data_IF_897738260781
#
_entry.id   IF_897738260781
#
_cell.length_a   1.000
_cell.length_b   1.000
_cell.length_c   1.000
_cell.angle_alpha   90.00
_cell.angle_beta   90.00
_cell.angle_gamma   90.00
#
_symmetry.space_group_name_H-M   'P 1'
#
loop_
_entity.id
_entity.type
_entity.pdbx_description
1 polymer ?
#
# COMPACT_ATOMS: atom_id res chain seq x y z
N UNK A 1 -34.52 19.74 -30.04
CA UNK A 1 -34.18 19.17 -29.08
C UNK A 1 -33.13 17.71 -28.61
N UNK A 2 -32.56 17.17 -28.95
CA UNK A 2 -31.52 16.29 -28.82
C UNK A 2 -30.41 17.08 -28.38
N UNK A 3 -30.42 18.02 -29.26
CA UNK A 3 -28.79 18.88 -28.75
C UNK A 3 -28.75 19.36 -27.04
N UNK A 4 -30.31 19.66 -26.24
CA UNK A 4 -30.32 19.90 -25.30
C UNK A 4 -30.24 19.05 -24.11
N UNK A 5 -30.76 18.00 -24.77
CA UNK A 5 -30.88 16.58 -23.89
C UNK A 5 -29.37 16.10 -23.46
N UNK A 6 -28.37 16.08 -24.72
CA UNK A 6 -26.91 15.00 -24.81
C UNK A 6 -26.22 16.28 -23.67
N UNK A 7 -26.06 17.93 -24.21
CA UNK A 7 -25.83 18.70 -23.39
C UNK A 7 -25.98 18.67 -21.67
N UNK A 8 -27.34 18.21 -21.45
CA UNK A 8 -27.75 18.22 -20.09
C UNK A 8 -26.92 16.55 -19.31
N UNK A 9 -26.91 15.33 -20.07
CA UNK A 9 -26.48 14.34 -19.80
C UNK A 9 -24.78 14.37 -19.49
N UNK A 10 -24.35 15.32 -20.09
CA UNK A 10 -23.18 15.41 -20.23
C UNK A 10 -22.66 16.43 -18.70
N UNK A 11 -23.40 17.34 -18.87
CA UNK A 11 -23.34 18.04 -17.40
C UNK A 11 -23.59 17.32 -16.51
N UNK A 12 -24.36 16.56 -16.22
CA UNK A 12 -24.95 15.46 -15.38
C UNK A 12 -23.85 14.83 -15.24
N UNK A 13 -23.30 13.78 -15.86
CA UNK A 13 -21.95 13.27 -15.94
C UNK A 13 -20.65 13.86 -15.36
N UNK A 14 -20.44 14.82 -15.79
CA UNK A 14 -19.26 15.74 -15.05
C UNK A 14 -19.69 16.10 -13.58
N UNK A 15 -21.00 16.70 -13.35
CA UNK A 15 -21.04 16.65 -11.94
C UNK A 15 -20.68 15.78 -10.88
N UNK A 16 -21.31 14.21 -11.80
CA UNK A 16 -21.09 12.86 -11.20
C UNK A 16 -19.48 12.74 -10.49
N UNK A 17 -18.77 12.82 -12.05
CA UNK A 17 -17.96 12.91 -11.85
C UNK A 17 -16.55 13.76 -11.03
N UNK A 18 -16.91 14.58 -11.25
CA UNK A 18 -16.53 16.03 -10.07
C UNK A 18 -16.65 15.19 -8.78
N UNK A 19 -18.06 14.97 -8.45
CA UNK A 19 -18.24 14.58 -6.71
C UNK A 19 -17.71 13.49 -6.15
N UNK A 20 -17.71 12.53 -7.10
CA UNK A 20 -16.98 11.00 -6.64
C UNK A 20 -15.38 11.10 -6.60
N UNK A 21 -14.59 12.37 -7.29
CA UNK A 21 -13.48 12.50 -7.21
C UNK A 21 -13.42 13.37 -6.15
N UNK A 22 -13.85 14.61 -5.68
CA UNK A 22 -13.56 15.75 -4.58
C UNK A 22 -13.93 14.25 -3.15
N UNK A 23 -14.89 13.46 -3.55
CA UNK A 23 -14.93 12.61 -2.12
C UNK A 23 -13.93 11.07 -1.65
N UNK A 24 -13.30 10.87 -3.14
CA UNK A 24 -12.02 9.95 -3.44
C UNK A 24 -10.69 10.78 -3.04
N UNK A 25 -10.83 12.29 -3.09
CA UNK A 25 -9.73 12.92 -2.69
C UNK A 25 -9.70 13.28 -0.78
N UNK A 26 -10.65 13.15 -0.35
CA UNK A 26 -11.07 13.57 1.02
C UNK A 26 -10.58 12.31 2.16
N UNK A 27 -11.23 11.11 1.32
CA UNK A 27 -10.49 9.58 2.09
C UNK A 27 -9.02 9.44 1.83
N UNK A 28 -8.95 9.84 0.75
CA UNK A 28 -6.89 9.49 0.51
C UNK A 28 -6.30 10.05 1.71
N UNK A 29 -6.80 11.46 1.60
CA UNK A 29 -6.26 12.83 3.15
C UNK A 29 -6.70 12.21 3.87
N UNK A 30 -7.42 11.67 4.18
CA UNK A 30 -7.72 11.06 5.79
C UNK A 30 -7.01 9.90 6.33
N UNK A 31 -6.80 9.20 5.32
CA UNK A 31 -5.60 8.23 5.78
C UNK A 31 -4.78 8.63 7.03
N UNK A 32 -3.89 9.70 6.63
CA UNK A 32 -2.86 10.28 8.07
C UNK A 32 -3.78 10.44 9.32
N UNK A 33 -4.76 11.07 9.09
CA UNK A 33 -5.72 11.72 10.57
C UNK A 33 -5.99 10.66 10.97
N UNK A 34 -6.43 9.41 10.44
CA UNK A 34 -6.87 7.94 10.66
C UNK A 34 -6.04 7.37 11.50
N UNK A 35 -5.02 7.05 10.86
CA UNK A 35 -3.87 6.52 11.53
C UNK A 35 -3.41 6.96 12.71
N UNK A 36 -3.04 8.63 12.67
CA UNK A 36 -2.66 9.78 13.66
C UNK A 36 -3.61 9.09 15.40
N UNK A 37 -5.43 9.50 15.19
CA UNK A 37 -6.59 9.28 16.06
C UNK A 37 -6.32 7.95 16.51
N UNK A 38 -6.21 6.44 15.92
CA UNK A 38 -6.04 5.42 15.84
C UNK A 38 -4.92 5.22 17.12
N UNK A 39 -3.38 5.85 16.57
CA UNK A 39 -2.26 5.68 17.37
C UNK A 39 -2.24 6.18 18.30
N UNK A 40 -2.66 7.54 18.90
CA UNK A 40 -2.98 7.67 20.11
C UNK A 40 -3.98 7.27 21.12
N UNK A 41 -5.09 6.95 20.06
CA UNK A 41 -6.32 5.98 20.98
C UNK A 41 -5.56 4.73 21.43
N UNK A 42 -4.41 4.38 21.08
CA UNK A 42 -3.76 3.02 22.03
C UNK A 42 -2.40 3.72 22.76
N UNK A 43 -1.88 4.29 22.55
CA UNK A 43 -0.81 5.18 23.03
C UNK A 43 -1.69 5.22 24.42
N UNK A 44 -2.29 6.72 24.32
CA UNK A 44 -2.40 7.67 25.19
C UNK A 44 -3.89 7.61 25.79
N UNK A 45 -4.51 7.07 25.21
CA UNK A 45 -6.31 7.17 26.13
C UNK A 45 -6.51 5.54 25.85
N UNK A 46 -5.41 4.34 26.44
CA UNK A 46 -6.30 2.92 26.76
C UNK A 46 -7.31 2.71 25.86
N UNK A 47 -6.89 2.23 24.13
CA UNK A 47 -7.78 2.41 23.09
C UNK A 47 -9.10 3.38 23.22
N UNK A 48 -9.36 4.35 23.48
CA UNK A 48 -10.30 5.45 23.65
C UNK A 48 -10.22 6.10 22.25
N UNK A 49 -11.27 5.76 21.62
CA UNK A 49 -11.09 6.25 19.96
C UNK A 49 -12.13 7.89 20.34
N UNK A 50 -13.30 7.66 21.41
CA UNK A 50 -13.66 9.07 21.57
C UNK A 50 -12.60 10.18 22.09
N UNK A 51 -11.94 10.05 23.57
CA UNK A 51 -10.61 10.89 23.35
C UNK A 51 -9.99 11.02 22.37
N UNK A 52 -9.57 10.37 21.93
CA UNK A 52 -8.12 10.45 21.02
C UNK A 52 -8.78 11.31 19.84
N UNK A 53 -10.31 10.93 19.33
CA UNK A 53 -11.19 12.55 18.46
C UNK A 53 -11.10 13.51 19.13
N UNK A 54 -11.42 13.29 19.76
CA UNK A 54 -11.48 14.77 20.78
C UNK A 54 -10.61 15.50 20.70
N UNK A 55 -9.17 15.07 21.50
CA UNK A 55 -7.56 15.60 21.10
C UNK A 55 -7.41 15.99 20.12
N UNK A 56 -7.49 14.97 18.73
CA UNK A 56 -7.27 15.32 17.42
C UNK A 56 -8.08 16.86 16.72
N UNK A 57 -9.51 17.10 17.67
CA UNK A 57 -10.38 18.22 17.21
C UNK A 57 -9.46 19.58 17.89
N UNK A 58 -9.03 19.51 18.72
CA UNK A 58 -8.70 20.17 19.71
C UNK A 58 -7.16 20.88 19.54
N UNK A 59 -6.59 19.90 19.18
CA UNK A 59 -4.73 20.00 18.55
C UNK A 59 -4.56 19.15 17.16
N UNK A 60 -5.09 19.65 16.04
CA UNK A 60 -4.94 18.37 14.81
C UNK A 60 -3.02 18.88 14.30
N UNK A 61 -2.17 19.67 14.96
CA UNK A 61 -0.81 20.26 14.69
C UNK A 61 0.04 19.24 15.64
N UNK A 62 -0.72 19.61 17.15
CA UNK A 62 -0.04 18.52 17.79
C UNK A 62 -0.04 16.87 17.55
N UNK A 63 -1.09 16.86 17.30
CA UNK A 63 -1.47 15.18 16.67
C UNK A 63 -0.89 14.53 15.80
N UNK A 64 -0.64 15.67 14.96
CA UNK A 64 0.44 15.37 13.38
C UNK A 64 1.69 15.68 13.98
N UNK A 65 2.20 15.95 15.00
CA UNK A 65 4.04 16.08 14.78
C UNK A 65 4.23 15.25 14.89
N UNK A 66 3.97 13.79 15.21
CA UNK A 66 4.90 12.92 15.41
C UNK A 66 5.39 12.39 13.62
N UNK A 67 4.25 12.97 12.89
CA UNK A 67 4.48 12.53 11.39
C UNK A 67 6.13 13.44 10.83
N UNK A 68 6.71 14.63 11.50
CA UNK A 68 7.75 15.69 11.41
C UNK A 68 9.43 14.20 11.47
N UNK A 69 9.07 13.47 12.50
CA UNK A 69 10.42 12.43 13.55
C UNK A 69 10.45 11.82 12.59
N UNK A 70 10.71 11.63 11.25
CA UNK A 70 11.38 10.37 10.71
C UNK A 70 12.74 10.39 11.40
N UNK A 71 13.38 9.16 11.74
CA UNK A 71 14.48 8.80 12.11
C UNK A 71 14.85 8.03 10.58
N UNK A 72 15.88 8.58 10.24
CA UNK A 72 16.50 8.21 8.63
C UNK A 72 17.18 6.48 8.82
N UNK A 73 17.45 5.94 9.87
CA UNK A 73 17.92 4.68 10.50
C UNK A 73 16.57 4.08 10.10
N UNK A 74 15.39 4.42 10.33
CA UNK A 74 14.45 3.14 10.47
C UNK A 74 13.77 3.19 9.04
N UNK A 75 13.84 4.23 8.13
CA UNK A 75 13.55 4.15 6.90
C UNK A 75 14.16 3.35 6.31
N UNK A 76 15.28 4.02 6.34
CA UNK A 76 16.81 2.31 5.14
C UNK A 76 16.47 1.41 5.85
N UNK A 77 16.39 0.86 7.10
CA UNK A 77 15.93 0.02 7.52
C UNK A 77 15.01 -0.98 6.47
N UNK A 78 13.65 -0.25 6.21
CA UNK A 78 12.19 -0.69 6.26
C UNK A 78 12.92 -0.85 4.93
N UNK A 79 13.27 0.20 3.69
CA UNK A 79 13.53 0.10 2.19
C UNK A 79 14.50 -1.06 2.25
N UNK A 80 15.53 -1.39 2.53
CA UNK A 80 16.72 -2.09 2.76
C UNK A 80 15.60 -3.60 2.89
N UNK A 81 14.46 -3.68 3.68
CA UNK A 81 14.02 -5.22 4.14
C UNK A 81 12.84 -5.26 2.67
N UNK A 82 12.33 -3.75 1.98
CA UNK A 82 11.32 -4.11 1.23
C UNK A 82 12.12 -4.56 -0.16
N UNK A 83 13.65 -3.96 -0.29
CA UNK A 83 14.08 -4.22 -1.72
C UNK A 83 14.96 -6.06 -1.67
N UNK A 84 15.16 -6.29 -0.15
CA UNK A 84 15.29 -7.57 0.13
C UNK A 84 13.79 -8.79 -0.33
N UNK A 85 12.97 -8.64 0.23
CA UNK A 85 11.89 -9.12 -0.39
C UNK A 85 11.48 -8.55 -1.94
N UNK A 86 11.50 -7.65 -2.77
CA UNK A 86 11.76 -7.88 -4.05
C UNK A 86 12.45 -8.61 -4.82
N UNK A 87 13.90 -8.18 -4.08
CA UNK A 87 15.11 -9.29 -4.57
C UNK A 87 14.13 -11.20 -4.60
N UNK A 88 14.26 -11.32 -3.25
CA UNK A 88 13.11 -12.84 -3.35
C UNK A 88 11.96 -12.70 -4.25
N UNK A 89 11.08 -12.25 -4.46
CA UNK A 89 10.38 -12.19 -5.01
C UNK A 89 10.68 -12.60 -6.47
N UNK A 90 11.52 -11.97 -6.83
CA UNK A 90 11.95 -12.01 -8.30
C UNK A 90 13.18 -13.42 -8.96
N UNK A 91 13.77 -13.84 -7.78
CA UNK A 91 14.89 -14.18 -8.33
C UNK A 91 13.96 -15.76 -7.43
N UNK A 92 13.45 -15.79 -6.63
CA UNK A 92 12.95 -17.54 -6.15
C UNK A 92 12.55 -18.25 -6.95
N UNK A 93 12.64 -19.41 -7.23
CA UNK A 93 12.00 -20.47 -8.57
C UNK A 93 10.94 -21.03 -7.89
N UNK A 94 9.75 -21.40 -9.07
CA UNK A 94 8.16 -21.90 -8.59
C UNK A 94 7.72 -22.05 -9.68
N UNK A 95 6.54 -23.19 -9.66
CA UNK A 95 5.69 -23.14 -10.56
C UNK A 95 4.93 -22.29 -11.16
N UNK A 96 5.06 -22.33 -12.82
CA UNK A 96 4.32 -21.01 -13.31
C UNK A 96 2.87 -21.81 -13.73
N UNK A 97 1.88 -21.01 -13.05
CA UNK A 97 0.70 -21.02 -13.55
C UNK A 97 -0.42 -20.03 -13.66
N UNK A 98 -1.29 -20.71 -14.52
CA UNK A 98 -2.40 -18.97 -15.21
C UNK A 98 -2.99 -18.39 -14.53
N UNK A 99 -3.16 -17.37 -14.10
CA UNK A 99 -4.09 -16.51 -13.45
C UNK A 99 -5.46 -16.72 -13.83
N UNK A 100 -6.58 -16.11 -13.70
CA UNK A 100 -7.67 -15.49 -14.09
C UNK A 100 -7.46 -14.42 -15.60
N UNK A 101 -8.01 -14.80 -16.26
CA UNK A 101 -8.17 -13.91 -17.56
C UNK A 101 -8.84 -12.81 -17.58
N UNK A 102 -7.73 -12.09 -17.88
CA UNK A 102 -7.99 -10.11 -17.39
C UNK A 102 -9.52 -9.84 -18.53
N UNK A 103 -10.21 -9.00 -18.42
CA UNK A 103 -11.64 -8.40 -19.08
C UNK A 103 -11.22 -8.18 -20.79
N UNK A 104 -9.71 -8.06 -21.15
CA UNK A 104 -9.74 -8.39 -22.60
C UNK A 104 -8.99 -9.74 -22.63
N UNK A 105 -9.55 -10.50 -22.04
CA UNK A 105 -9.11 -12.47 -22.57
C UNK A 105 -7.57 -12.29 -22.27
N UNK A 106 -6.69 -11.42 -21.52
CA UNK A 106 -5.75 -12.21 -21.28
C UNK A 106 -4.89 -13.17 -20.23
N UNK A 107 -4.09 -14.47 -19.88
CA UNK A 107 -4.14 -15.03 -19.24
C UNK A 107 -2.68 -14.96 -18.71
N UNK A 108 -2.36 -14.44 -17.71
CA UNK A 108 -1.58 -14.10 -16.62
C UNK A 108 -0.43 -15.24 -16.09
N UNK A 109 0.70 -15.07 -16.36
CA UNK A 109 1.64 -16.44 -15.84
C UNK A 109 2.51 -15.79 -14.10
N UNK A 110 1.87 -16.68 -13.61
CA UNK A 110 2.19 -15.98 -12.03
C UNK A 110 3.16 -17.61 -11.83
N UNK A 111 4.55 -16.88 -10.98
CA UNK A 111 4.74 -18.15 -10.05
C UNK A 111 4.45 -18.75 -8.69
N UNK A 112 3.93 -19.59 -8.66
CA UNK A 112 3.99 -20.44 -7.36
C UNK A 112 5.02 -21.11 -6.24
N UNK A 113 5.38 -19.45 -5.52
CA UNK A 113 6.78 -19.91 -4.69
C UNK A 113 6.12 -19.08 -3.41
N UNK A 114 4.58 -19.19 -2.85
CA UNK A 114 4.04 -18.41 -2.04
C UNK A 114 5.07 -18.77 -0.60
N UNK A 115 4.70 -20.08 -0.33
CA UNK A 115 5.19 -20.71 1.06
C UNK A 115 6.87 -20.61 0.97
N UNK A 116 7.74 -20.92 -0.47
CA UNK A 116 9.00 -20.87 -0.38
C UNK A 116 9.43 -19.38 0.40
N UNK A 117 9.37 -18.11 -0.32
CA UNK A 117 9.47 -16.95 -0.35
C UNK A 117 9.06 -16.54 1.43
N UNK A 118 7.92 -16.99 2.16
CA UNK A 118 7.89 -17.04 3.08
C UNK A 118 8.57 -17.61 4.10
N UNK A 119 9.07 -19.29 4.17
CA UNK A 119 9.57 -19.87 4.75
C UNK A 119 11.19 -18.65 4.52
N UNK A 120 12.04 -18.40 3.41
CA UNK A 120 13.03 -18.05 3.34
C UNK A 120 13.11 -16.44 3.82
N UNK A 121 11.70 -15.64 3.63
CA UNK A 121 11.74 -14.15 4.34
C UNK A 121 12.23 -14.43 6.07
N UNK A 122 11.06 -15.49 6.38
CA UNK A 122 11.22 -15.89 8.19
C UNK A 122 12.44 -16.42 8.56
N UNK A 123 12.88 -17.68 7.97
CA UNK A 123 14.67 -17.58 8.28
C UNK A 123 15.17 -16.54 8.43
N UNK A 124 15.61 -16.08 7.29
CA UNK A 124 16.62 -14.71 7.04
C UNK A 124 16.14 -14.04 8.21
N UNK A 125 14.95 -13.73 8.53
CA UNK A 125 14.88 -12.51 10.08
C UNK A 125 15.20 -13.13 10.71
N UNK A 126 14.60 -14.63 11.43
CA UNK A 126 15.44 -15.27 12.59
C UNK A 126 17.25 -15.37 12.76
N UNK A 127 17.79 -15.07 11.20
CA UNK A 127 18.84 -15.96 11.33
C UNK A 127 19.70 -14.17 11.73
N UNK A 128 19.14 -13.11 11.11
CA UNK A 128 19.68 -11.51 11.26
C UNK A 128 19.72 -11.34 12.98
N UNK A 129 17.91 -11.89 13.49
CA UNK A 129 17.72 -12.17 14.69
C UNK A 129 19.28 -12.90 15.73
N UNK A 130 19.40 -14.00 15.26
CA UNK A 130 20.68 -15.11 15.61
C UNK A 130 21.80 -14.22 15.65
N UNK A 131 22.45 -13.64 14.66
CA UNK A 131 23.36 -13.43 14.31
C UNK A 131 23.56 -11.93 15.48
N UNK A 132 22.23 -11.22 16.23
CA UNK A 132 22.69 -10.12 16.33
C UNK A 132 22.63 -8.75 16.04
N UNK A 133 22.52 -9.06 14.48
CA UNK A 133 22.54 -7.82 13.41
C UNK A 133 20.94 -6.97 13.85
N UNK A 134 19.96 -7.77 14.03
CA UNK A 134 18.56 -7.20 14.18
C UNK A 134 18.08 -7.36 15.87
N UNK A 135 17.84 -6.87 16.71
CA UNK A 135 17.04 -6.70 17.80
C UNK A 135 15.65 -7.40 17.77
N UNK A 136 15.21 -8.21 18.11
CA UNK A 136 13.66 -8.33 18.07
C UNK A 136 12.70 -7.65 18.38
N UNK A 137 12.83 -6.97 19.31
CA UNK A 137 12.26 -5.34 20.09
C UNK A 137 12.32 -4.33 19.07
N UNK A 138 13.33 -4.93 17.79
CA UNK A 138 13.62 -3.62 17.04
C UNK A 138 12.14 -2.87 16.09
N UNK A 139 11.25 -3.99 16.23
CA UNK A 139 9.98 -3.68 15.78
C UNK A 139 8.91 -2.73 16.38
N UNK A 140 8.81 -3.33 17.95
CA UNK A 140 8.19 -2.72 18.83
C UNK A 140 8.41 -1.53 19.58
N UNK A 141 9.87 -1.32 19.66
CA UNK A 141 10.55 0.45 19.89
C UNK A 141 10.28 0.79 18.64
N UNK A 142 10.30 0.59 17.04
CA UNK A 142 10.33 1.83 16.14
C UNK A 142 8.78 1.82 15.82
N UNK A 143 7.93 1.46 16.33
CA UNK A 143 6.55 1.34 15.86
C UNK A 143 6.02 2.32 15.12
N UNK A 144 5.83 3.50 15.34
CA UNK A 144 6.07 4.69 15.36
C UNK A 144 6.42 5.11 14.05
N UNK A 145 7.80 5.02 13.75
CA UNK A 145 8.55 4.65 12.42
C UNK A 145 8.23 4.27 11.08
N UNK A 146 7.65 3.03 11.83
CA UNK A 146 7.78 1.74 10.62
C UNK A 146 6.33 1.72 10.15
N UNK A 147 5.38 2.82 10.77
CA UNK A 147 3.75 3.32 10.39
C UNK A 147 4.11 4.23 9.60
N UNK A 148 4.88 5.13 9.87
CA UNK A 148 5.80 6.37 9.31
C UNK A 148 5.92 5.97 7.32
N UNK A 149 7.02 5.27 8.06
CA UNK A 149 7.85 4.44 6.58
C UNK A 149 6.39 3.97 5.65
N UNK A 150 6.23 2.53 5.89
CA UNK A 150 4.64 2.39 5.21
C UNK A 150 3.71 3.36 4.60
N UNK A 151 3.43 4.37 5.25
CA UNK A 151 2.86 5.29 4.75
C UNK A 151 3.53 6.14 3.35
N UNK A 152 4.57 6.51 3.57
CA UNK A 152 5.29 6.93 2.40
C UNK A 152 5.53 5.95 1.43
N UNK A 153 5.62 4.76 2.07
CA UNK A 153 5.41 3.58 0.95
C UNK A 153 4.49 3.08 0.13
N UNK A 154 3.47 3.19 0.61
CA UNK A 154 1.67 3.42 0.25
C UNK A 154 2.05 4.24 -0.84
N UNK A 155 2.32 5.66 -0.63
CA UNK A 155 1.70 6.83 -1.24
C UNK A 155 2.97 6.26 -2.42
N UNK A 156 4.17 6.22 -2.69
CA UNK A 156 5.30 6.19 -3.36
C UNK A 156 4.67 4.96 -4.34
N UNK A 157 4.07 3.44 -3.75
CA UNK A 157 3.29 2.71 -4.46
C UNK A 157 2.38 2.79 -5.28
N UNK A 158 1.50 3.59 -4.87
CA UNK A 158 0.57 4.40 -5.44
C UNK A 158 0.70 5.07 -6.84
N UNK A 159 1.64 6.30 -6.31
CA UNK A 159 2.07 6.93 -7.36
C UNK A 159 2.57 6.65 -8.73
N UNK A 160 3.85 5.19 -8.25
CA UNK A 160 4.82 4.40 -9.20
C UNK A 160 3.44 3.22 -10.07
N UNK A 161 2.22 2.69 -9.53
CA UNK A 161 1.13 1.81 -10.08
C UNK A 161 0.78 3.29 -11.21
N UNK A 162 -0.02 4.14 -10.52
CA UNK A 162 -0.60 5.36 -11.42
C UNK A 162 0.30 5.33 -12.74
N UNK A 163 1.44 6.17 -12.20
CA UNK A 163 2.83 6.91 -13.59
C UNK A 163 2.89 5.48 -14.20
N UNK A 164 2.74 4.44 -14.01
CA UNK A 164 3.26 3.47 -14.95
C UNK A 164 2.05 3.29 -15.44
N UNK A 165 0.65 3.21 -15.07
CA UNK A 165 -0.30 2.87 -15.86
C UNK A 165 -0.71 3.83 -17.26
N UNK A 166 -0.29 5.02 -16.45
CA UNK A 166 -0.28 6.11 -17.74
C UNK A 166 0.55 6.16 -18.80
N UNK A 167 2.29 5.37 -18.44
CA UNK A 167 2.88 6.00 -19.89
C UNK A 167 3.19 4.59 -20.33
N UNK A 168 2.97 3.87 -19.71
CA UNK A 168 3.89 2.09 -20.02
C UNK A 168 2.54 0.91 -19.54
N UNK A 169 1.53 1.48 -20.09
CA UNK A 169 0.38 -0.10 -19.92
C UNK A 169 0.64 -1.60 -20.21
N UNK A 170 0.84 -2.07 -19.51
CA UNK A 170 0.98 -3.60 -19.78
C UNK A 170 0.29 -4.01 -20.39
N UNK A 171 -1.25 -3.94 -20.74
CA UNK A 171 -2.14 -4.06 -21.75
C UNK A 171 -2.90 -3.20 -22.32
N UNK A 172 -3.12 -2.12 -23.26
CA UNK A 172 -4.07 -1.00 -23.24
C UNK A 172 -5.40 -0.93 -23.46
N UNK A 173 -5.60 -1.94 -23.36
CA UNK A 173 -7.16 -2.53 -23.58
C UNK A 173 -7.66 -2.78 -22.44
N UNK A 174 -6.81 -3.34 -21.31
CA UNK A 174 -7.32 -3.75 -19.47
C UNK A 174 -6.99 -2.03 -18.96
N UNK A 175 -6.33 -0.78 -19.38
CA UNK A 175 -6.84 -0.26 -18.41
C UNK A 175 -7.92 0.85 -18.72
N UNK A 176 -8.33 0.98 -17.38
CA UNK A 176 -9.06 1.81 -17.14
C UNK A 176 -9.10 3.51 -16.21
N UNK A 177 -8.77 4.25 -17.14
CA UNK A 177 -8.76 5.76 -17.14
C UNK A 177 -10.09 6.34 -17.54
N UNK A 178 -10.45 7.01 -16.62
CA UNK A 178 -11.62 7.77 -16.44
C UNK A 178 -11.25 9.33 -16.74
N UNK A 179 -10.44 9.78 -17.19
CA UNK A 179 -10.17 11.45 -16.96
C UNK A 179 -9.84 11.94 -16.26
N UNK A 180 -10.51 11.53 -15.06
CA UNK A 180 -10.27 12.53 -13.66
C UNK A 180 -8.98 11.99 -12.93
N UNK A 181 -7.80 12.43 -12.80
CA UNK A 181 -6.57 12.17 -11.86
C UNK A 181 -6.73 11.90 -10.72
N UNK A 182 -7.88 12.18 -9.78
CA UNK A 182 -7.84 11.97 -8.64
C UNK A 182 -8.36 11.04 -8.58
N UNK A 183 -9.45 10.08 -9.82
CA UNK A 183 -10.45 8.93 -9.50
C UNK A 183 -9.42 7.87 -9.94
N UNK A 184 -8.34 7.97 -10.86
CA UNK A 184 -7.33 6.96 -11.33
C UNK A 184 -6.65 6.83 -10.46
N UNK A 185 -5.82 7.90 -9.72
CA UNK A 185 -5.12 7.60 -8.20
C UNK A 185 -5.90 6.33 -7.44
N UNK A 186 -7.39 6.57 -7.05
CA UNK A 186 -7.97 5.97 -5.99
C UNK A 186 -7.98 4.77 -6.08
N UNK A 187 -8.81 4.43 -8.08
CA UNK A 187 -8.71 3.14 -8.44
C UNK A 187 -7.39 1.76 -9.06
N UNK A 188 -6.50 2.91 -9.32
CA UNK A 188 -5.62 2.64 -10.18
C UNK A 188 -6.21 2.50 -11.55
N UNK A 189 -5.37 2.32 -12.47
CA UNK A 189 -5.54 2.35 -14.26
C UNK A 189 -5.01 1.00 -14.23
N UNK A 190 -4.83 0.30 -14.12
CA UNK A 190 -4.12 -1.30 -14.63
C UNK A 190 -4.81 -2.05 -13.05
N UNK A 191 -5.66 -3.50 -13.58
CA UNK A 191 -5.78 -4.49 -12.40
C UNK A 191 -4.73 -5.15 -12.05
N UNK A 192 -3.67 -5.06 -12.75
CA UNK A 192 -2.14 -5.85 -12.49
C UNK A 192 -1.08 -5.18 -13.25
N UNK A 193 -1.15 -4.21 -12.21
CA UNK A 193 0.67 -3.25 -13.12
C UNK A 193 1.89 -3.80 -12.54
N UNK A 194 2.29 -4.69 -14.07
CA UNK A 194 3.20 -5.55 -14.12
C UNK A 194 4.63 -5.05 -14.51
N UNK A 195 5.55 -5.47 -14.12
CA UNK A 195 6.78 -5.33 -14.67
C UNK A 195 7.83 -6.11 -15.41
N UNK A 196 7.59 -6.54 -17.03
CA UNK A 196 7.93 -7.36 -17.53
C UNK A 196 6.94 -8.45 -17.89
N UNK A 197 7.55 -9.66 -18.01
CA UNK A 197 6.47 -10.75 -17.69
C UNK A 197 6.26 -11.99 -17.00
N UNK A 198 6.89 -11.22 -14.79
CA UNK A 198 6.31 -12.03 -14.22
C UNK A 198 6.26 -11.19 -12.98
N UNK A 199 6.83 -9.91 -12.92
CA UNK A 199 6.93 -8.65 -12.34
C UNK A 199 5.32 -8.44 -11.88
N UNK A 200 4.24 -8.67 -10.63
CA UNK A 200 3.09 -8.07 -10.43
C UNK A 200 3.34 -7.55 -9.07
N UNK A 201 3.10 -6.31 -9.57
CA UNK A 201 3.23 -4.56 -8.10
C UNK A 201 2.42 -5.39 -7.05
N UNK A 202 0.83 -5.72 -7.65
CA UNK A 202 -0.20 -6.39 -6.88
C UNK A 202 0.06 -7.38 -6.25
N UNK A 203 0.61 -8.22 -6.42
CA UNK A 203 0.69 -9.75 -5.73
C UNK A 203 1.94 -9.52 -4.74
N UNK A 204 3.05 -8.71 -5.53
CA UNK A 204 3.84 -8.29 -4.27
C UNK A 204 3.54 -7.67 -3.17
N UNK A 205 2.53 -6.67 -3.67
CA UNK A 205 2.47 -6.32 -2.40
C UNK A 205 1.37 -6.74 -1.64
N UNK A 206 0.15 -7.52 -1.85
CA UNK A 206 -0.97 -8.09 -0.70
C UNK A 206 -0.58 -9.40 -0.35
N UNK A 207 -0.09 -10.30 -1.20
CA UNK A 207 0.11 -11.46 -1.13
C UNK A 207 1.71 -12.07 -0.37
N UNK A 208 2.42 -10.77 -0.58
CA UNK A 208 4.24 -11.69 -0.47
C UNK A 208 4.56 -10.61 0.81
N UNK A 209 5.32 -9.51 0.70
CA UNK A 209 5.82 -8.93 1.69
C UNK A 209 5.01 -8.38 2.86
N UNK A 210 3.66 -8.13 2.65
CA UNK A 210 2.90 -7.64 3.92
C UNK A 210 2.39 -9.15 4.69
N UNK A 211 2.44 -10.14 3.72
CA UNK A 211 2.04 -11.46 4.57
C UNK A 211 3.41 -12.08 5.74
N UNK A 212 4.83 -11.90 5.17
CA UNK A 212 5.43 -12.12 5.86
C UNK A 212 5.29 -11.16 6.85
N UNK A 213 5.68 -9.67 6.44
CA UNK A 213 5.65 -8.62 7.67
C UNK A 213 4.88 -8.64 9.40
N UNK A 214 3.22 -9.31 8.69
CA UNK A 214 2.00 -9.53 9.40
C UNK A 214 2.38 -10.48 10.41
N UNK A 215 2.90 -11.56 9.67
CA UNK A 215 3.55 -12.51 10.57
C UNK A 215 4.54 -12.74 11.66
N UNK A 216 5.60 -11.67 11.11
CA UNK A 216 6.89 -11.90 11.99
C UNK A 216 6.10 -10.60 13.17
N UNK A 217 5.22 -9.53 13.09
CA UNK A 217 4.69 -8.80 13.93
C UNK A 217 3.56 -9.64 14.95
N UNK A 218 3.12 -10.91 15.10
CA UNK A 218 2.62 -11.33 15.83
C UNK A 218 3.09 -12.25 16.67
N UNK A 219 4.44 -13.10 16.68
CA UNK A 219 5.16 -13.26 17.43
C UNK A 219 5.31 -12.60 18.74
N UNK A 220 5.69 -11.57 18.60
CA UNK A 220 5.76 -10.35 19.42
C UNK A 220 5.45 -10.38 20.36
N UNK A 221 4.05 -10.46 20.30
CA UNK A 221 2.91 -10.89 21.99
C UNK A 221 3.33 -11.89 22.36
N UNK A 222 3.64 -13.56 22.17
CA UNK A 222 3.67 -14.29 23.07
C UNK A 222 5.31 -14.86 23.39
N UNK A 223 6.28 -13.93 23.44
CA UNK A 223 7.63 -14.16 23.80
C UNK A 223 7.68 -13.20 25.64
#
# INVERSE_FOLDING_TARGET
MQNNASSAYDLQHRMRSVASSTCFLVLMLSATPLTSIWWTAITDYNGSLQLSFTHFVADPKESLSWYSLSSHSTGVTFAKWIFFEAVLYALLPGRICAGQPTPSGHTLPYTMNGLSFFTSSFVTFLAAVALRQVELSFIARNWKEIILALNVFAWLLTGAAFLKGRIAPSYRFDTRSNGSYIYDIWRGIELHPRFGTAWDLKIFHNARWTMTTLAMMQEHHHL
#
